data_IF_834852751054
#
_entry.id   IF_834852751054
#
_cell.length_a   1.000
_cell.length_b   1.000
_cell.length_c   1.000
_cell.angle_alpha   90.00
_cell.angle_beta   90.00
_cell.angle_gamma   90.00
#
_symmetry.space_group_name_H-M   'P 1'
#
loop_
_entity.id
_entity.type
_entity.pdbx_description
1 polymer ?
#
# COMPACT_ATOMS: atom_id res chain seq x y z
N UNK A 1 -17.30 -2.78 -14.19
CA UNK A 1 -17.87 -1.19 -14.23
C UNK A 1 -17.05 -0.95 -13.20
N UNK A 2 -16.03 0.53 -13.37
CA UNK A 2 -15.95 1.08 -12.10
C UNK A 2 -16.57 2.48 -11.78
N UNK A 3 -16.76 2.76 -10.06
CA UNK A 3 -16.92 3.67 -9.61
C UNK A 3 -16.04 5.06 -9.17
N UNK A 4 -15.96 5.94 -10.18
CA UNK A 4 -14.89 6.50 -9.26
C UNK A 4 -15.55 7.92 -8.59
N UNK A 5 -15.02 8.26 -7.49
CA UNK A 5 -15.37 9.47 -6.55
C UNK A 5 -13.96 9.97 -6.88
N UNK A 6 -14.57 11.87 -7.00
CA UNK A 6 -13.65 12.59 -7.34
C UNK A 6 -13.80 13.48 -5.97
N UNK A 7 -12.94 13.54 -5.03
CA UNK A 7 -13.00 14.59 -4.02
C UNK A 7 -12.95 16.23 -4.16
N UNK A 8 -12.22 16.33 -5.19
CA UNK A 8 -11.66 17.55 -5.77
C UNK A 8 -12.74 18.74 -6.06
N UNK A 9 -13.86 17.70 -6.92
CA UNK A 9 -14.83 18.90 -7.42
C UNK A 9 -16.72 18.15 -6.93
N UNK A 10 -16.27 17.10 -6.16
CA UNK A 10 -17.47 16.06 -4.98
C UNK A 10 -18.13 15.52 -6.06
N UNK A 11 -17.56 15.12 -7.13
CA UNK A 11 -18.88 14.21 -7.88
C UNK A 11 -18.46 12.46 -7.81
N UNK A 12 -19.17 12.38 -8.46
CA UNK A 12 -19.46 10.62 -8.64
C UNK A 12 -19.42 10.32 -10.41
N UNK A 13 -18.28 9.68 -11.08
CA UNK A 13 -18.45 9.23 -12.22
C UNK A 13 -18.52 7.29 -12.73
N UNK A 14 -19.33 7.00 -12.90
CA UNK A 14 -19.90 5.47 -13.17
C UNK A 14 -18.97 5.68 -14.94
N UNK A 15 -18.28 4.48 -14.54
CA UNK A 15 -17.42 4.22 -15.93
C UNK A 15 -17.69 2.44 -16.53
N UNK A 16 -18.46 2.77 -17.51
CA UNK A 16 -19.03 1.18 -18.17
C UNK A 16 -17.35 -0.29 -17.77
N UNK A 17 -17.83 -1.19 -18.29
CA UNK A 17 -17.11 -2.41 -18.28
C UNK A 17 -16.52 -1.82 -19.50
N UNK A 18 -15.07 -2.41 -18.97
CA UNK A 18 -14.23 -2.57 -20.33
C UNK A 18 -15.13 -3.79 -21.03
N UNK A 19 -15.31 -3.22 -22.73
CA UNK A 19 -15.89 -4.04 -23.77
C UNK A 19 -15.39 -5.27 -23.86
N UNK A 20 -16.29 -6.45 -24.12
CA UNK A 20 -15.63 -7.85 -24.54
C UNK A 20 -15.14 -7.71 -25.60
N UNK A 21 -13.48 -7.92 -25.65
CA UNK A 21 -12.60 -8.28 -26.81
C UNK A 21 -13.01 -8.92 -27.06
N UNK A 22 -12.21 -9.46 -28.51
CA UNK A 22 -12.57 -10.55 -29.47
C UNK A 22 -11.28 -11.90 -28.68
N UNK A 23 -10.53 -11.62 -27.75
CA UNK A 23 -9.55 -12.39 -26.97
C UNK A 23 -10.30 -12.78 -25.67
N UNK A 24 -10.33 -13.73 -25.14
CA UNK A 24 -10.47 -14.34 -23.69
C UNK A 24 -9.40 -12.96 -23.16
N UNK A 25 -9.94 -12.34 -22.11
CA UNK A 25 -9.11 -11.80 -21.03
C UNK A 25 -9.16 -12.36 -19.71
N UNK A 26 -8.59 -12.58 -18.71
CA UNK A 26 -8.54 -12.63 -17.19
C UNK A 26 -8.00 -11.25 -16.74
N UNK A 27 -8.37 -10.67 -15.23
CA UNK A 27 -7.64 -10.01 -14.04
C UNK A 27 -6.74 -10.43 -13.60
N UNK A 28 -5.70 -9.67 -13.66
CA UNK A 28 -4.27 -10.04 -13.10
C UNK A 28 -4.23 -10.44 -11.82
N UNK A 29 -5.24 -9.81 -11.40
CA UNK A 29 -5.44 -9.89 -9.52
C UNK A 29 -6.38 -9.39 -8.93
N UNK A 30 -6.43 -9.48 -7.85
CA UNK A 30 -7.47 -8.56 -7.24
C UNK A 30 -7.54 -6.77 -6.67
N UNK A 31 -6.47 -6.37 -7.61
CA UNK A 31 -6.40 -4.54 -7.57
C UNK A 31 -5.84 -4.70 -8.86
N UNK A 32 -6.39 -4.49 -9.83
CA UNK A 32 -5.47 -4.17 -11.56
C UNK A 32 -5.92 -2.76 -11.88
N UNK A 33 -6.74 -2.75 -11.54
CA UNK A 33 -6.85 -0.76 -11.42
C UNK A 33 -6.48 0.05 -11.05
N UNK A 34 -5.70 0.98 -11.49
CA UNK A 34 -4.99 2.05 -10.96
C UNK A 34 -5.62 3.34 -11.70
N UNK A 35 -5.38 4.56 -10.81
CA UNK A 35 -6.51 5.94 -10.84
C UNK A 35 -5.28 6.64 -11.07
N UNK A 36 -4.57 7.91 -11.84
CA UNK A 36 -4.41 8.53 -11.98
C UNK A 36 -4.68 9.97 -12.15
N UNK A 37 -4.65 10.80 -11.03
CA UNK A 37 -5.10 12.12 -10.87
C UNK A 37 -4.35 13.49 -11.95
N UNK A 38 -4.78 14.25 -12.85
CA UNK A 38 -4.20 15.13 -13.56
C UNK A 38 -3.79 14.75 -14.28
N UNK A 39 -3.75 13.69 -14.92
CA UNK A 39 -2.52 12.74 -16.21
C UNK A 39 -3.19 14.10 -17.36
N UNK A 40 -3.87 14.21 -17.47
CA UNK A 40 -4.45 15.08 -18.98
C UNK A 40 -5.33 16.82 -18.87
N UNK A 41 -3.98 17.22 -17.97
CA UNK A 41 -5.08 18.45 -17.21
C UNK A 41 -5.73 18.98 -16.19
N UNK A 42 -5.67 20.07 -16.17
CA UNK A 42 -7.03 20.77 -14.86
C UNK A 42 -7.80 19.89 -14.79
N UNK A 43 -8.02 19.16 -13.89
CA UNK A 43 -9.39 18.33 -13.11
C UNK A 43 -9.32 16.97 -14.03
N UNK A 44 -8.79 16.11 -14.57
CA UNK A 44 -8.93 15.09 -15.36
C UNK A 44 -8.43 14.02 -14.91
N UNK A 45 -8.76 12.86 -14.89
CA UNK A 45 -8.16 11.48 -14.49
C UNK A 45 -7.80 10.88 -15.86
N UNK A 46 -7.13 9.68 -15.53
CA UNK A 46 -6.62 8.52 -15.96
C UNK A 46 -6.98 7.38 -15.49
N UNK A 47 -8.13 6.19 -15.91
CA UNK A 47 -8.18 5.44 -15.19
C UNK A 47 -7.05 3.97 -16.09
N UNK A 48 -6.66 3.31 -15.54
CA UNK A 48 -6.01 2.10 -16.34
C UNK A 48 -6.15 0.98 -15.45
N UNK A 49 -6.18 -0.24 -16.72
CA UNK A 49 -6.86 -1.72 -16.42
C UNK A 49 -5.45 -2.70 -17.08
N UNK A 50 -4.98 -3.38 -16.13
CA UNK A 50 -4.02 -4.33 -16.65
C UNK A 50 -4.82 -5.92 -16.70
N UNK A 51 -4.63 -6.56 -17.81
CA UNK A 51 -5.63 -7.84 -18.30
C UNK A 51 -4.91 -8.29 -18.66
N UNK A 52 -4.48 -9.67 -18.33
CA UNK A 52 -4.14 -11.14 -19.08
C UNK A 52 -4.62 -11.49 -20.36
N UNK A 53 -4.02 -11.38 -21.38
CA UNK A 53 -4.52 -12.09 -22.78
C UNK A 53 -4.54 -13.64 -22.70
N UNK A 54 -5.83 -14.93 -22.92
CA UNK A 54 -5.46 -16.20 -22.20
C UNK A 54 -4.37 -17.11 -23.03
N UNK A 55 -4.77 -16.30 -24.32
CA UNK A 55 -3.86 -16.90 -25.21
C UNK A 55 -2.29 -16.90 -25.63
N UNK A 56 -2.12 -15.83 -24.49
CA UNK A 56 -0.21 -15.76 -25.43
C UNK A 56 0.18 -15.46 -23.97
N UNK A 57 1.23 -16.23 -23.79
CA UNK A 57 2.15 -16.70 -22.43
C UNK A 57 2.27 -14.69 -21.42
N UNK A 58 2.80 -13.94 -22.04
CA UNK A 58 3.84 -12.99 -21.65
C UNK A 58 2.88 -11.72 -22.57
N UNK A 59 1.70 -11.79 -23.03
CA UNK A 59 1.04 -10.45 -23.65
C UNK A 59 -0.35 -10.21 -22.60
N UNK A 60 -0.05 -8.77 -22.20
CA UNK A 60 -1.17 -7.88 -21.33
C UNK A 60 -2.08 -6.82 -22.38
N UNK A 61 -3.09 -7.20 -22.44
CA UNK A 61 -3.89 -5.55 -22.59
C UNK A 61 -3.79 -4.40 -21.62
N UNK A 62 -3.35 -3.76 -21.73
CA UNK A 62 -3.50 -1.93 -21.28
C UNK A 62 -5.00 -1.40 -21.36
N UNK A 63 -5.68 -1.49 -20.64
CA UNK A 63 -6.49 -0.41 -20.83
C UNK A 63 -6.69 0.70 -20.49
N UNK A 64 -7.20 1.88 -21.16
CA UNK A 64 -7.26 3.04 -20.48
C UNK A 64 -8.09 3.75 -21.02
N UNK A 65 -8.81 4.51 -19.77
CA UNK A 65 -10.08 5.28 -19.67
C UNK A 65 -9.55 6.83 -19.18
N UNK A 66 -9.64 7.94 -20.39
CA UNK A 66 -9.33 9.23 -20.13
C UNK A 66 -10.81 9.58 -19.89
N UNK A 67 -11.09 10.33 -18.56
CA UNK A 67 -12.33 11.58 -18.44
C UNK A 67 -12.90 12.25 -19.25
N UNK A 68 -11.86 12.48 -19.93
CA UNK A 68 -12.35 13.67 -20.96
C UNK A 68 -12.52 12.92 -22.59
N UNK A 69 -11.95 12.01 -22.76
CA UNK A 69 -12.48 11.28 -23.91
C UNK A 69 -13.92 10.37 -23.78
N UNK A 70 -14.03 9.76 -22.51
CA UNK A 70 -15.37 8.84 -22.10
C UNK A 70 -15.21 7.60 -23.19
N UNK A 71 -13.99 6.93 -23.40
CA UNK A 71 -14.09 6.08 -24.14
C UNK A 71 -12.69 5.24 -23.36
N UNK A 72 -13.07 3.79 -23.63
CA UNK A 72 -11.76 2.64 -23.00
C UNK A 72 -10.86 2.39 -24.77
N UNK A 73 -9.71 2.86 -24.41
CA UNK A 73 -8.88 2.63 -25.13
C UNK A 73 -7.78 1.60 -24.41
N UNK A 74 -7.24 0.58 -25.92
CA UNK A 74 -6.56 -0.31 -25.38
C UNK A 74 -5.22 -1.13 -26.17
N UNK A 75 -4.19 -0.90 -25.36
CA UNK A 75 -2.90 -1.42 -25.97
C UNK A 75 -2.27 -2.62 -25.56
N UNK A 76 -1.77 -3.08 -26.44
CA UNK A 76 -1.49 -4.95 -26.32
C UNK A 76 0.16 -4.58 -26.10
N UNK A 77 1.04 -5.10 -25.41
CA UNK A 77 2.02 -4.91 -24.63
C UNK A 77 2.20 -6.24 -24.09
N UNK A 78 3.61 -6.47 -24.55
CA UNK A 78 4.40 -7.86 -24.13
C UNK A 78 5.16 -7.29 -22.97
N UNK A 79 4.71 -7.89 -21.67
CA UNK A 79 5.54 -7.58 -20.41
C UNK A 79 6.77 -8.33 -19.93
N UNK A 80 7.53 -7.19 -20.00
CA UNK A 80 9.22 -7.53 -19.27
C UNK A 80 9.24 -8.43 -18.51
N UNK A 81 8.39 -9.45 -18.55
CA UNK A 81 8.79 -10.44 -17.30
C UNK A 81 9.75 -11.20 -17.40
N UNK A 82 10.52 -11.74 -15.68
CA UNK A 82 12.22 -12.45 -15.68
C UNK A 82 11.57 -13.85 -16.66
N UNK A 83 12.36 -14.34 -16.88
CA UNK A 83 12.43 -15.85 -17.58
C UNK A 83 12.03 -16.80 -16.54
N UNK A 84 10.68 -17.75 -17.20
CA UNK A 84 10.17 -18.36 -16.10
C UNK A 84 8.59 -17.95 -15.52
N UNK A 85 8.76 -16.87 -15.43
CA UNK A 85 7.40 -16.22 -15.33
C UNK A 85 6.62 -15.86 -16.35
N UNK A 86 5.20 -16.01 -16.65
CA UNK A 86 4.30 -15.67 -17.26
C UNK A 86 3.40 -14.82 -16.80
N UNK A 87 2.68 -13.79 -17.61
CA UNK A 87 1.65 -13.11 -17.65
C UNK A 87 0.42 -13.76 -16.59
N UNK A 88 0.20 -15.09 -17.27
CA UNK A 88 -0.71 -15.97 -16.40
C UNK A 88 0.03 -16.30 -14.93
N UNK A 89 1.42 -16.36 -14.57
CA UNK A 89 1.65 -16.71 -13.03
C UNK A 89 1.78 -15.20 -12.20
N UNK A 90 1.92 -13.85 -12.73
CA UNK A 90 2.15 -12.75 -11.99
C UNK A 90 0.41 -12.14 -11.24
N UNK A 91 0.63 -12.53 -10.57
CA UNK A 91 -0.86 -11.78 -9.78
C UNK A 91 -0.26 -10.30 -8.99
N UNK A 92 -1.24 -9.55 -9.38
CA UNK A 92 -1.25 -7.69 -9.01
C UNK A 92 -1.87 -8.27 -7.21
N UNK A 93 -1.07 -7.63 -6.25
CA UNK A 93 -1.84 -7.54 -4.66
C UNK A 93 -1.83 -6.30 -4.81
N UNK A 94 -1.16 -5.09 -5.30
CA UNK A 94 -1.21 -3.83 -5.00
C UNK A 94 -1.05 -3.07 -6.33
N UNK A 95 -1.52 -1.77 -6.64
CA UNK A 95 -1.28 -1.18 -7.83
C UNK A 95 -1.14 0.60 -7.26
N UNK A 96 -0.85 1.33 -7.86
CA UNK A 96 -0.46 2.39 -7.50
C UNK A 96 -0.06 3.37 -8.98
N UNK A 97 -0.58 5.10 -9.00
CA UNK A 97 0.51 5.85 -10.15
C UNK A 97 1.39 6.54 -8.83
N UNK A 98 2.64 6.80 -9.61
CA UNK A 98 3.40 7.82 -9.32
C UNK A 98 3.94 8.88 -10.07
N UNK A 99 4.67 9.94 -9.78
CA UNK A 99 5.43 10.74 -10.49
C UNK A 99 4.54 11.42 -11.54
N UNK A 100 3.48 12.01 -11.54
CA UNK A 100 2.97 12.21 -12.78
C UNK A 100 2.66 11.32 -13.71
N UNK A 101 3.29 10.01 -14.17
CA UNK A 101 3.15 9.88 -15.51
C UNK A 101 3.73 8.50 -15.11
N UNK A 102 3.58 7.85 -14.23
CA UNK A 102 3.80 5.98 -13.84
C UNK A 102 2.74 5.45 -13.60
N UNK A 103 2.54 4.32 -13.88
CA UNK A 103 1.39 3.30 -13.47
C UNK A 103 1.99 2.25 -13.05
N UNK A 104 1.49 1.75 -11.92
CA UNK A 104 2.31 0.57 -11.22
C UNK A 104 1.54 -0.62 -10.64
N UNK A 105 1.83 -2.16 -11.19
CA UNK A 105 1.28 -2.85 -10.82
C UNK A 105 2.50 -4.24 -9.75
N UNK A 106 1.97 -4.41 -8.63
CA UNK A 106 3.49 -5.10 -7.90
C UNK A 106 2.59 -6.53 -7.68
N UNK A 107 3.24 -7.34 -7.94
CA UNK A 107 3.30 -8.83 -7.53
C UNK A 107 4.46 -8.78 -6.38
N UNK A 108 3.82 -9.03 -5.01
CA UNK A 108 4.69 -9.63 -3.69
C UNK A 108 5.34 -10.42 -3.89
N UNK A 109 5.50 -11.15 -4.26
CA UNK A 109 5.97 -12.50 -4.79
C UNK A 109 7.64 -12.61 -5.90
N UNK A 110 7.55 -11.55 -6.73
CA UNK A 110 8.21 -11.21 -7.68
C UNK A 110 8.62 -9.68 -8.21
N UNK A 111 7.83 -9.02 -8.36
CA UNK A 111 8.45 -7.42 -8.47
C UNK A 111 6.83 -6.69 -9.46
N UNK A 112 8.00 -5.55 -9.35
CA UNK A 112 6.86 -4.72 -9.93
C UNK A 112 6.61 -4.22 -11.47
N UNK A 113 5.34 -4.21 -12.15
CA UNK A 113 5.62 -3.82 -13.53
C UNK A 113 5.42 -2.27 -13.80
N UNK A 114 6.20 -1.57 -14.14
CA UNK A 114 5.64 -0.05 -14.44
C UNK A 114 5.52 0.67 -15.56
N UNK A 115 4.96 0.99 -15.70
CA UNK A 115 4.33 1.71 -17.55
C UNK A 115 4.41 3.19 -17.17
N UNK A 116 5.56 3.73 -18.21
CA UNK A 116 5.61 4.92 -18.30
C UNK A 116 4.27 5.76 -19.51
N UNK A 117 4.00 6.46 -19.39
CA UNK A 117 3.10 6.99 -19.84
C UNK A 117 3.25 7.85 -21.06
N UNK A 118 4.73 8.65 -20.46
CA UNK A 118 5.06 9.37 -21.73
C UNK A 118 6.02 8.79 -22.75
N UNK A 119 6.39 7.38 -22.68
CA UNK A 119 6.75 6.56 -23.49
C UNK A 119 6.31 5.36 -24.58
N UNK A 120 4.81 6.08 -24.74
CA UNK A 120 3.74 5.19 -25.16
C UNK A 120 3.29 4.06 -24.18
N UNK A 121 3.61 4.16 -22.91
CA UNK A 121 3.04 2.73 -22.00
C UNK A 121 3.97 2.09 -22.32
N UNK A 122 5.21 1.95 -22.32
CA UNK A 122 6.15 1.04 -22.51
C UNK A 122 6.50 0.64 -21.10
N UNK A 123 6.43 -0.61 -20.37
CA UNK A 123 6.82 -1.28 -19.48
C UNK A 123 8.32 -1.75 -19.75
N UNK A 124 8.49 -1.94 -18.43
CA UNK A 124 9.64 -1.89 -17.44
C UNK A 124 9.17 -3.22 -16.40
N UNK A 125 9.82 -4.02 -15.69
CA UNK A 125 10.32 -4.89 -14.93
C UNK A 125 11.08 -4.21 -13.51
N UNK A 126 11.05 -4.04 -12.20
CA UNK A 126 11.65 -4.05 -11.39
C UNK A 126 11.45 -4.83 -10.38
N UNK A 127 12.93 -6.06 -10.23
CA UNK A 127 12.92 -6.84 -8.73
C UNK A 127 12.58 -6.00 -7.65
N UNK A 128 11.81 -6.77 -6.50
CA UNK A 128 11.86 -6.53 -5.38
C UNK A 128 13.24 -6.95 -4.31
N UNK A 129 13.36 -5.89 -3.11
CA UNK A 129 15.23 -6.37 -2.75
C UNK A 129 15.30 -7.66 -2.29
N UNK A 130 14.52 -8.46 -1.55
CA UNK A 130 14.45 -9.56 -0.99
C UNK A 130 14.50 -10.90 -2.42
N UNK A 131 14.23 -10.74 -3.07
CA UNK A 131 13.75 -11.64 -4.42
C UNK A 131 12.44 -12.39 -3.79
N UNK A 132 12.03 -13.40 -4.35
CA UNK A 132 10.96 -14.08 -4.30
C UNK A 132 10.67 -14.71 -2.45
N UNK A 133 10.05 -14.68 -1.91
CA UNK A 133 10.03 -15.19 -0.26
C UNK A 133 10.42 -16.64 -0.62
N UNK A 134 10.79 -17.64 -0.02
CA UNK A 134 11.55 -18.99 0.32
C UNK A 134 10.65 -19.28 1.49
N UNK A 135 9.45 -20.47 1.11
CA UNK A 135 8.40 -21.11 1.78
C UNK A 135 8.26 -21.96 1.01
N UNK A 136 7.78 -23.55 2.21
CA UNK A 136 7.21 -24.81 1.85
C UNK A 136 6.25 -24.79 0.98
N UNK A 137 5.88 -24.89 -0.06
CA UNK A 137 4.40 -24.88 -0.45
C UNK A 137 3.30 -26.17 0.18
N UNK A 138 4.34 -26.91 0.92
CA UNK A 138 3.82 -28.01 1.66
C UNK A 138 2.89 -27.35 3.16
N UNK A 139 3.60 -26.79 3.57
CA UNK A 139 3.45 -26.15 5.00
C UNK A 139 2.14 -24.51 4.63
N UNK A 140 2.12 -24.50 3.64
CA UNK A 140 0.95 -23.82 2.52
C UNK A 140 0.53 -23.83 1.62
N UNK A 141 -0.60 -24.98 1.60
CA UNK A 141 -1.13 -25.34 0.31
C UNK A 141 -1.90 -24.36 -0.56
N UNK A 142 -2.01 -23.31 -0.44
CA UNK A 142 -2.90 -22.24 -0.78
C UNK A 142 -1.85 -21.09 -0.75
N UNK A 143 -0.49 -21.52 -0.66
CA UNK A 143 0.23 -20.24 -0.74
C UNK A 143 0.16 -19.30 0.98
N UNK A 144 1.34 -18.71 1.32
CA UNK A 144 0.90 -17.39 2.36
C UNK A 144 0.67 -16.16 1.47
N UNK A 145 -0.52 -15.78 2.02
CA UNK A 145 -0.71 -14.93 1.62
C UNK A 145 0.23 -13.22 1.40
N UNK A 146 0.89 -13.27 0.40
CA UNK A 146 2.08 -12.26 0.35
C UNK A 146 2.07 -10.90 1.23
N UNK A 147 1.15 -10.35 0.99
CA UNK A 147 -0.10 -9.10 1.55
C UNK A 147 0.15 -9.26 3.18
N UNK A 148 0.66 -10.45 4.11
CA UNK A 148 0.90 -11.14 5.58
C UNK A 148 2.37 -10.72 5.86
N UNK A 149 2.96 -10.26 5.39
CA UNK A 149 4.66 -10.68 5.41
C UNK A 149 5.28 -9.23 4.39
N UNK A 150 4.70 -8.53 3.14
CA UNK A 150 5.19 -7.52 2.39
C UNK A 150 4.13 -6.72 1.66
N UNK A 151 4.81 -5.44 1.68
CA UNK A 151 4.00 -4.34 0.71
C UNK A 151 4.89 -3.48 -0.08
N UNK A 152 3.76 -2.70 -0.64
CA UNK A 152 4.46 -1.99 -1.90
C UNK A 152 3.15 -0.51 -1.89
N UNK A 153 4.28 0.95 -1.57
CA UNK A 153 3.48 1.65 -1.91
C UNK A 153 4.05 2.95 -2.53
N UNK A 154 3.41 3.97 -2.79
CA UNK A 154 3.67 5.18 -3.43
C UNK A 154 4.10 6.22 -2.12
N UNK A 155 4.93 6.04 -1.26
CA UNK A 155 4.84 7.25 0.08
C UNK A 155 5.45 8.26 -0.41
N UNK A 156 4.87 9.61 -0.17
CA UNK A 156 5.72 11.15 -0.35
C UNK A 156 5.89 11.24 -1.77
N UNK A 157 5.36 10.21 -3.01
CA UNK A 157 6.55 10.48 -4.32
C UNK A 157 7.34 9.59 -4.39
N UNK A 158 7.86 8.69 -3.71
CA UNK A 158 8.83 7.82 -3.61
C UNK A 158 8.06 6.44 -2.95
N UNK A 159 8.60 5.91 -4.18
CA UNK A 159 8.14 3.89 -4.19
C UNK A 159 9.36 3.43 -2.89
N UNK A 160 8.21 2.86 -2.00
CA UNK A 160 8.64 1.86 -1.07
C UNK A 160 8.05 0.66 -1.11
N UNK A 161 9.09 -0.16 -0.82
CA UNK A 161 8.79 -2.17 -0.14
C UNK A 161 9.23 -1.82 1.13
N UNK A 162 8.38 -3.24 1.81
CA UNK A 162 8.01 -3.41 3.23
C UNK A 162 8.07 -4.58 2.70
N UNK A 163 8.83 -5.59 3.90
CA UNK A 163 8.64 -6.87 4.24
C UNK A 163 9.21 -7.18 5.53
N UNK A 164 8.89 -8.22 5.93
CA UNK A 164 9.39 -9.07 7.26
C UNK A 164 10.90 -9.82 6.46
N UNK A 165 11.35 -10.45 7.51
CA UNK A 165 12.44 -11.13 7.40
C UNK A 165 12.14 -12.73 7.79
N UNK A 166 11.27 -12.89 7.17
CA UNK A 166 10.60 -14.61 7.73
C UNK A 166 10.57 -15.27 6.83
N UNK A 167 11.18 -15.53 5.68
CA UNK A 167 10.64 -16.06 4.41
C UNK A 167 11.88 -15.96 3.85
N UNK A 168 12.90 -15.50 4.23
CA UNK A 168 14.25 -14.66 3.36
C UNK A 168 15.02 -15.45 4.07
N UNK A 169 16.52 -15.56 3.16
CA UNK A 169 17.96 -15.79 4.12
C UNK A 169 18.38 -14.43 4.98
N UNK A 170 18.54 -14.49 6.36
CA UNK A 170 18.74 -13.47 7.11
C UNK A 170 20.33 -13.63 7.52
N UNK A 171 20.30 -11.87 7.60
CA UNK A 171 22.05 -11.82 7.82
C UNK A 171 22.03 -12.51 8.97
N UNK A 172 23.95 -12.71 9.24
CA UNK A 172 24.21 -13.84 10.68
C UNK A 172 24.26 -12.65 11.98
N UNK A 173 23.29 -13.07 12.52
CA UNK A 173 22.98 -12.19 13.26
C UNK A 173 21.61 -11.32 13.61
N UNK A 174 20.90 -11.58 12.41
CA UNK A 174 19.75 -10.81 12.28
C UNK A 174 18.59 -10.95 12.87
N UNK A 175 17.77 -10.66 13.81
CA UNK A 175 16.52 -11.24 14.42
C UNK A 175 15.32 -10.88 13.98
N UNK A 176 14.65 -11.67 13.55
CA UNK A 176 13.16 -11.64 13.18
C UNK A 176 12.43 -9.96 13.36
N UNK A 177 12.12 -9.38 11.94
CA UNK A 177 11.76 -7.99 12.24
C UNK A 177 11.27 -7.80 10.80
N UNK A 178 11.36 -6.49 10.28
CA UNK A 178 10.83 -5.71 9.37
C UNK A 178 12.27 -4.59 8.77
N UNK A 179 12.33 -4.64 7.92
CA UNK A 179 12.43 -3.63 6.84
C UNK A 179 11.78 -2.60 5.75
N UNK A 180 11.89 -1.99 5.58
CA UNK A 180 11.72 -0.96 4.42
C UNK A 180 12.34 -0.25 3.49
N UNK A 181 12.44 -0.75 2.05
CA UNK A 181 13.57 -0.05 1.38
C UNK A 181 13.01 0.94 0.39
N UNK A 182 13.43 1.84 -0.10
CA UNK A 182 13.23 2.96 -0.85
C UNK A 182 13.42 2.77 -2.34
N UNK A 183 12.92 2.63 -3.36
CA UNK A 183 13.30 2.74 -4.55
C UNK A 183 14.39 3.86 -5.28
N UNK A 184 15.09 3.75 -6.14
CA UNK A 184 16.23 5.06 -6.44
C UNK A 184 15.12 6.13 -7.39
N UNK A 185 15.42 7.27 -7.47
CA UNK A 185 14.54 8.14 -8.59
C UNK A 185 14.29 7.99 -10.13
N UNK A 186 15.59 7.19 -10.38
CA UNK A 186 16.22 6.62 -11.74
C UNK A 186 15.23 4.68 -11.97
N UNK A 187 14.56 4.64 -11.13
CA UNK A 187 14.22 3.25 -11.10
C UNK A 187 14.87 1.79 -10.60
N UNK A 188 16.31 2.09 -11.06
CA UNK A 188 17.12 1.04 -10.92
C UNK A 188 17.69 0.32 -10.00
N UNK A 189 17.71 0.60 -9.11
CA UNK A 189 17.71 0.30 -7.62
C UNK A 189 17.01 0.43 -6.50
N UNK A 190 17.09 -0.63 -5.17
CA UNK A 190 16.84 -0.13 -3.82
C UNK A 190 17.56 0.32 -3.06
N UNK A 191 17.17 0.93 -1.89
CA UNK A 191 17.96 1.04 -0.58
C UNK A 191 17.02 0.98 0.20
N UNK A 192 17.70 0.52 1.29
CA UNK A 192 17.38 0.13 2.53
C UNK A 192 17.09 1.15 3.67
N UNK A 193 15.92 1.87 3.93
CA UNK A 193 15.95 3.22 4.43
C UNK A 193 15.38 2.58 6.25
N UNK A 194 14.65 1.88 6.63
CA UNK A 194 14.14 1.78 8.14
C UNK A 194 14.16 0.35 8.10
N UNK A 195 14.74 -0.30 9.82
CA UNK A 195 14.83 -1.57 10.08
C UNK A 195 14.21 -1.54 11.46
N UNK A 196 13.29 -2.26 11.99
CA UNK A 196 12.84 -2.75 13.25
C UNK A 196 12.85 -3.88 13.50
N UNK A 197 13.01 -4.51 14.71
CA UNK A 197 12.94 -5.72 15.20
C UNK A 197 11.48 -6.48 15.96
N UNK A 198 11.04 -7.04 15.54
CA UNK A 198 9.89 -7.29 16.36
C UNK A 198 10.49 -7.38 18.26
N UNK A 199 11.53 -7.21 18.14
CA UNK A 199 12.22 -7.73 19.79
C UNK A 199 11.77 -6.19 20.50
N UNK A 200 12.14 -5.07 19.51
CA UNK A 200 11.86 -3.48 19.47
C UNK A 200 10.53 -3.30 19.89
N UNK A 201 9.74 -3.69 18.82
CA UNK A 201 8.24 -3.04 19.09
C UNK A 201 7.57 -4.57 20.45
N UNK A 202 8.13 -5.15 20.65
CA UNK A 202 7.26 -6.11 22.20
C UNK A 202 7.91 -4.99 23.58
N UNK A 203 9.64 -4.60 22.83
CA UNK A 203 9.71 -4.04 24.42
C UNK A 203 9.08 -2.63 24.46
N UNK A 204 8.64 -1.97 23.24
CA UNK A 204 7.88 -1.00 23.74
C UNK A 204 7.33 -0.80 24.63
N UNK A 205 7.03 0.85 25.39
CA UNK A 205 6.24 0.61 26.65
C UNK A 205 4.58 0.40 27.06
N UNK A 206 4.37 1.15 25.58
CA UNK A 206 2.83 1.20 24.83
C UNK A 206 2.30 -0.37 24.41
N UNK A 207 3.21 -0.86 23.82
CA UNK A 207 2.63 -2.47 23.39
C UNK A 207 2.71 -3.42 24.81
N UNK A 208 3.53 -3.25 25.61
CA UNK A 208 3.77 -3.69 27.42
C UNK A 208 2.92 -3.55 27.73
N UNK A 209 2.07 -2.24 27.77
CA UNK A 209 0.94 -1.90 28.61
C UNK A 209 -0.44 -2.54 28.39
N UNK A 210 -0.49 -2.63 27.15
CA UNK A 210 -1.35 -3.50 26.49
C UNK A 210 -1.80 -4.76 26.69
N UNK A 211 -0.39 -5.11 27.33
CA UNK A 211 -0.70 -6.74 27.71
C UNK A 211 -0.74 -7.83 26.55
N UNK A 212 -0.23 -7.16 25.50
CA UNK A 212 -0.34 -8.52 24.27
C UNK A 212 0.58 -9.91 24.46
N UNK A 213 1.54 -9.82 24.79
CA UNK A 213 2.43 -11.02 25.32
C UNK A 213 3.71 -10.31 24.08
N UNK A 214 4.15 -11.79 23.29
CA UNK A 214 4.89 -11.50 22.14
C UNK A 214 4.06 -12.14 20.87
N UNK A 215 3.01 -11.46 20.69
CA UNK A 215 1.95 -11.66 19.27
C UNK A 215 2.59 -11.15 18.28
N UNK A 216 2.90 -12.16 17.19
CA UNK A 216 3.85 -11.87 16.02
C UNK A 216 2.79 -10.77 15.11
N UNK A 217 3.24 -9.51 14.84
CA UNK A 217 2.88 -8.87 13.94
C UNK A 217 2.54 -8.97 12.44
N UNK A 218 2.05 -8.81 11.59
CA UNK A 218 1.37 -9.90 10.40
C UNK A 218 0.71 -8.58 9.15
N UNK A 219 0.28 -8.87 8.23
CA UNK A 219 -0.49 -7.84 7.25
C UNK A 219 -0.06 -6.39 7.50
N UNK A 220 1.58 -5.83 6.57
CA UNK A 220 2.57 -4.80 6.82
C UNK A 220 1.79 -4.26 6.35
N UNK A 221 1.91 -2.80 6.26
CA UNK A 221 1.14 -1.73 5.38
C UNK A 221 2.02 -0.38 5.50
N UNK A 222 2.16 0.20 4.60
CA UNK A 222 3.00 1.60 4.55
C UNK A 222 2.04 2.74 4.74
N UNK A 223 2.58 3.61 5.47
CA UNK A 223 1.60 5.06 5.10
C UNK A 223 2.18 5.69 4.25
N UNK A 224 0.75 5.91 3.37
CA UNK A 224 1.15 6.61 1.82
C UNK A 224 1.12 8.38 2.54
N UNK A 225 1.24 8.68 3.92
CA UNK A 225 1.19 10.22 4.01
C UNK A 225 2.19 10.74 4.89
N UNK A 226 3.00 9.64 5.59
CA UNK A 226 4.35 9.10 6.48
C UNK A 226 5.08 8.98 6.51
N UNK A 227 6.09 9.02 5.84
CA UNK A 227 7.48 8.05 5.48
C UNK A 227 7.93 7.82 7.30
N UNK A 228 8.75 6.48 6.80
CA UNK A 228 9.03 6.13 8.36
C UNK A 228 7.84 5.51 9.45
N UNK A 229 6.66 5.80 8.75
CA UNK A 229 5.51 5.34 9.38
C UNK A 229 4.90 3.46 8.76
N UNK A 230 4.82 2.99 9.59
CA UNK A 230 4.28 1.37 8.87
C UNK A 230 2.97 1.39 9.98
N UNK A 231 1.91 0.31 9.22
CA UNK A 231 0.95 -0.45 9.97
C UNK A 231 0.88 -1.72 10.25
N UNK A 232 0.76 -2.32 11.64
CA UNK A 232 0.72 -3.45 11.53
C UNK A 232 -0.71 -4.46 12.60
N UNK A 233 -0.81 -5.48 12.05
CA UNK A 233 -2.00 -6.05 12.40
C UNK A 233 -1.49 -7.40 13.09
N UNK A 234 -1.78 -7.14 14.86
CA UNK A 234 -1.75 -8.31 15.92
C UNK A 234 -2.83 -9.00 16.15
N UNK A 235 -3.28 -10.33 16.33
CA UNK A 235 -3.94 -11.10 16.46
C UNK A 235 -3.74 -11.77 17.82
N UNK A 236 -4.53 -11.62 18.76
CA UNK A 236 -5.02 -12.19 19.94
C UNK A 236 -5.63 -13.55 19.59
N UNK A 237 -5.06 -14.99 20.04
CA UNK A 237 -5.66 -15.82 19.43
C UNK A 237 -5.00 -16.67 20.56
N UNK A 238 -6.28 -17.41 21.02
CA UNK A 238 -5.99 -18.22 22.33
C UNK A 238 -6.51 -20.02 21.69
N UNK A 239 -5.41 -21.18 21.57
CA UNK A 239 -6.20 -22.56 21.61
C UNK A 239 -6.97 -23.01 22.73
N UNK A 240 -8.56 -23.13 22.23
CA UNK A 240 -9.03 -23.86 23.33
C UNK A 240 -9.28 -25.59 22.80
N UNK A 241 -8.77 -26.61 22.71
CA UNK A 241 -8.49 -27.87 23.09
C UNK A 241 -8.20 -27.78 21.27
N UNK A 242 -9.08 -28.56 20.29
CA UNK A 242 -8.23 -27.99 18.65
C UNK A 242 -8.44 -26.80 17.93
N UNK A 243 -9.46 -26.11 18.55
CA UNK A 243 -10.15 -24.82 17.97
C UNK A 243 -9.28 -23.66 18.17
N UNK A 244 -8.55 -23.01 17.14
CA UNK A 244 -8.27 -21.04 17.58
C UNK A 244 -9.51 -20.67 18.16
N UNK A 245 -9.49 -20.12 19.36
CA UNK A 245 -10.51 -19.15 19.25
C UNK A 245 -9.81 -17.66 19.16
N UNK A 246 -10.64 -16.55 18.36
CA UNK A 246 -10.06 -15.25 18.05
C UNK A 246 -10.78 -14.47 19.29
N UNK A 247 -9.68 -13.69 20.18
CA UNK A 247 -10.06 -12.97 21.17
C UNK A 247 -10.19 -11.34 20.92
N UNK A 248 -9.04 -10.69 19.98
CA UNK A 248 -8.90 -9.46 20.01
C UNK A 248 -8.21 -9.64 18.59
N UNK A 249 -8.27 -8.16 17.97
CA UNK A 249 -7.39 -7.99 17.34
C UNK A 249 -6.44 -6.61 17.68
N UNK A 250 -5.42 -6.26 17.36
CA UNK A 250 -5.10 -4.80 17.24
C UNK A 250 -4.47 -4.24 16.23
N UNK A 251 -4.51 -2.79 16.08
CA UNK A 251 -3.60 -2.42 14.90
C UNK A 251 -2.36 -1.52 15.24
N UNK A 252 -1.16 -1.92 15.17
CA UNK A 252 -0.26 -1.39 15.55
C UNK A 252 0.37 0.16 14.49
N UNK A 253 0.70 1.39 15.19
CA UNK A 253 1.15 2.27 14.32
C UNK A 253 3.04 2.25 14.78
N UNK A 254 3.65 1.77 14.19
CA UNK A 254 4.90 1.95 14.44
C UNK A 254 5.67 2.96 13.59
N UNK A 255 6.68 4.11 14.15
CA UNK A 255 7.00 5.09 13.81
C UNK A 255 8.35 4.70 13.57
N UNK A 256 9.06 4.10 12.33
CA UNK A 256 10.64 3.96 12.83
C UNK A 256 11.65 4.89 13.06
N UNK A 257 10.83 6.04 12.31
CA UNK A 257 11.72 7.32 12.32
C UNK A 257 11.84 8.07 13.84
N UNK A 258 11.28 7.19 14.59
CA UNK A 258 11.02 8.13 16.00
C UNK A 258 11.40 6.91 16.87
N UNK A 259 12.66 6.32 16.74
CA UNK A 259 13.15 5.04 17.30
C UNK A 259 12.54 4.02 17.81
N UNK A 260 11.23 3.83 17.01
CA UNK A 260 10.32 2.80 16.71
C UNK A 260 8.86 3.12 17.78
N UNK A 261 8.52 4.08 17.75
CA UNK A 261 7.49 4.33 18.50
C UNK A 261 6.01 3.36 18.41
N UNK A 262 5.53 2.98 19.17
CA UNK A 262 4.49 2.17 19.17
C UNK A 262 3.29 2.63 19.55
N UNK A 263 2.26 2.68 18.66
CA UNK A 263 0.62 3.02 19.31
C UNK A 263 0.05 1.93 18.53
N UNK A 264 -1.24 1.36 19.62
CA UNK A 264 -1.57 0.57 19.54
C UNK A 264 -3.18 0.30 20.05
N UNK A 265 -3.61 0.17 18.62
CA UNK A 265 -5.53 0.12 18.82
C UNK A 265 -6.06 -0.83 18.52
N UNK A 266 -6.92 -1.16 19.70
CA UNK A 266 -7.91 -2.40 19.59
C UNK A 266 -9.03 -1.88 18.46
N UNK A 267 -8.94 -3.02 17.64
CA UNK A 267 -9.71 -3.03 16.36
C UNK A 267 -11.18 -3.72 17.17
N UNK A 268 -12.55 -3.32 16.76
CA UNK A 268 -13.88 -3.83 17.02
C UNK A 268 -14.19 -4.80 15.53
N UNK A 269 -13.26 -5.04 15.09
CA UNK A 269 -13.73 -5.96 13.68
C UNK A 269 -13.15 -6.58 13.40
N UNK A 270 -13.73 -7.97 13.19
CA UNK A 270 -13.14 -9.50 12.76
C UNK A 270 -12.46 -9.33 11.82
N UNK A 271 -12.21 -8.38 10.55
CA UNK A 271 -11.84 -8.66 9.28
C UNK A 271 -11.07 -7.03 9.60
N UNK A 272 -9.78 -7.06 9.45
CA UNK A 272 -8.99 -5.79 8.67
C UNK A 272 -8.43 -6.35 7.21
N UNK A 273 -9.30 -5.39 6.36
CA UNK A 273 -8.21 -5.31 4.55
C UNK A 273 -7.12 -4.38 4.74
N UNK A 274 -6.39 -5.01 4.69
CA UNK A 274 -4.78 -4.42 4.48
C UNK A 274 -4.90 -3.39 3.46
N UNK A 275 -5.80 -3.71 2.74
CA UNK A 275 -6.10 -2.73 1.06
C UNK A 275 -6.69 -1.07 1.70
N UNK A 276 -7.08 -1.06 2.85
CA UNK A 276 -8.23 -0.14 3.68
C UNK A 276 -7.07 0.69 4.29
N UNK A 277 -6.24 0.23 4.87
CA UNK A 277 -5.17 1.28 5.32
C UNK A 277 -3.99 1.80 4.65
N UNK A 278 -3.95 1.63 3.39
CA UNK A 278 -3.35 2.20 2.19
C UNK A 278 -4.34 3.46 1.67
N UNK A 279 -5.68 3.42 1.58
CA UNK A 279 -6.73 4.42 1.41
C UNK A 279 -6.87 5.56 2.95
N UNK A 280 -6.70 5.50 3.96
CA UNK A 280 -6.83 6.78 5.11
C UNK A 280 -6.83 5.95 6.79
N UNK A 281 -6.48 6.47 7.15
CA UNK A 281 -6.26 6.97 8.36
C UNK A 281 -5.58 8.31 9.22
N UNK A 282 -5.82 9.51 8.43
CA UNK A 282 -5.76 10.24 8.70
C UNK A 282 -7.01 11.57 10.06
N UNK A 283 -8.06 11.18 9.24
CA UNK A 283 -9.13 12.13 9.80
C UNK A 283 -9.83 12.05 11.39
N UNK A 284 -9.23 11.00 12.23
CA UNK A 284 -9.14 10.90 13.74
C UNK A 284 -8.89 11.72 14.41
N UNK A 285 -7.88 12.81 13.69
CA UNK A 285 -7.19 13.45 14.92
C UNK A 285 -7.38 14.92 14.56
N UNK A 286 -8.63 14.98 13.91
CA UNK A 286 -9.12 16.48 14.15
C UNK A 286 -10.04 16.86 15.27
N UNK A 287 -10.42 16.07 16.02
CA UNK A 287 -11.72 16.21 16.91
C UNK A 287 -11.64 15.79 18.15
N UNK A 288 -10.17 16.46 18.79
CA UNK A 288 -9.99 16.26 20.10
C UNK A 288 -9.10 17.62 20.61
N UNK A 289 -9.71 18.64 20.53
CA UNK A 289 -8.96 19.84 20.85
C UNK A 289 -10.71 20.73 20.87
N UNK A 290 -11.25 21.18 22.45
CA UNK A 290 -12.00 21.93 22.05
C UNK A 290 -11.16 23.24 21.80
N UNK A 291 -11.35 24.37 20.97
CA UNK A 291 -11.37 25.39 20.87
C UNK A 291 -11.53 25.90 22.22
N UNK A 292 -10.15 26.56 22.80
CA UNK A 292 -10.18 27.80 24.10
C UNK A 292 -10.35 28.69 23.64
N UNK A 293 -11.87 29.40 24.23
CA UNK A 293 -12.07 30.33 24.00
C UNK A 293 -11.61 31.45 24.73
N UNK A 294 -10.90 32.28 23.85
CA UNK A 294 -10.27 33.55 24.13
C UNK A 294 -11.12 34.63 24.70
N UNK A 295 -11.32 34.38 26.09
CA UNK A 295 -12.23 35.63 26.58
C UNK A 295 -11.32 36.53 27.30
N UNK A 296 -11.29 38.13 27.28
CA UNK A 296 -10.87 38.51 28.52
C UNK A 296 -9.38 39.48 28.05
N UNK A 297 -8.90 40.43 27.81
CA UNK A 297 -8.98 41.71 28.60
C UNK A 297 -9.28 42.98 27.29
N UNK A 298 -10.39 43.63 27.12
CA UNK A 298 -10.10 45.53 27.07
C UNK A 298 -9.90 45.99 28.30
N UNK A 299 -8.79 46.16 28.73
CA UNK A 299 -8.55 46.73 29.72
C UNK A 299 -8.18 48.24 29.56
N UNK A 300 -9.38 48.93 29.99
CA UNK A 300 -9.75 50.81 29.90
C UNK A 300 -8.56 51.46 30.45
N UNK A 301 -7.43 52.47 30.01
CA UNK A 301 -7.34 53.42 30.47
C UNK A 301 -6.79 54.45 30.28
N UNK A 302 -7.15 55.69 29.87
CA UNK A 302 -6.50 56.72 29.16
C UNK A 302 -6.79 57.88 28.76
N UNK A 303 -7.38 58.43 29.55
CA UNK A 303 -8.23 59.79 29.30
C UNK A 303 -7.33 61.02 29.64
N UNK A 304 -7.32 62.34 28.91
CA UNK A 304 -6.49 63.29 29.03
C UNK A 304 -5.73 64.41 29.48
N UNK A 305 -4.55 64.27 29.30
CA UNK A 305 -4.89 66.66 29.54
C UNK A 305 -3.69 66.90 28.89
N UNK A 306 -4.13 68.31 28.26
CA UNK A 306 -3.45 69.33 28.23
C UNK A 306 -2.79 69.59 26.92
N UNK A 307 -2.89 70.05 25.61
CA UNK A 307 -3.00 72.09 25.85
C UNK A 307 -3.49 72.31 24.67
#
# INVERSE_FOLDING_TARGET
>A
GYLIYDASNDSISAIPCIPPGTCRTTAMGFQSAVVMCGATGEGGYLLAELVWVCTQDSQAALWLWESSAKQWDVKLRDLPLPPGTTAFNFSVHSCFSFGGSFLCWVDLHRGMLLCDLRKDCNFSFIELPQGPPDYDASDYPHGPCAEEFRSVACVHGSVKFLAFNTFVEREPGETFGLAVWTLSPDHSAWSRSYKCSFGDIWANANFQSAGLGQLSPSFPVLSIHQDGVVYLVVNDTSAVGRRLVFNARYLLRVDMGSNNDVQVYQQKTTRIRSQLFASEFSAHRRQEHPREMESSEFGASGKRMKA
#
